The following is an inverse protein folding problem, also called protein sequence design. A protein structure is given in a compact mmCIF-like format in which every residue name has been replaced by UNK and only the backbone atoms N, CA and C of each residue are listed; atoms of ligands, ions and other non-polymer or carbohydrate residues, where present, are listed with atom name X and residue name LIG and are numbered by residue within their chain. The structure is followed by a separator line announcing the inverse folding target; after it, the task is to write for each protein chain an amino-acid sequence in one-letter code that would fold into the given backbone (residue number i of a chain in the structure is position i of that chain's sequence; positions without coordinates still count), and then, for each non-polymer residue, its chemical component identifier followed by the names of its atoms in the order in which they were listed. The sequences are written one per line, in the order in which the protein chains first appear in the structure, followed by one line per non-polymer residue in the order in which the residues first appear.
data_IF_195175486722
#
_entry.id   IF_195175486722
#
_cell.length_a   1.000
_cell.length_b   1.000
_cell.length_c   1.000
_cell.angle_alpha   90.00
_cell.angle_beta   90.00
_cell.angle_gamma   90.00
#
_symmetry.space_group_name_H-M   'P 1'
#
loop_
_entity.id
_entity.type
_entity.pdbx_description
1 polymer ?
#
# COMPACT_ATOMS: atom_id res chain seq x y z
N UNK A 1 -16.18 -0.24 45.83
CA UNK A 1 -16.68 -0.27 44.21
C UNK A 1 -16.55 1.14 43.40
N UNK A 2 -15.92 1.65 43.12
CA UNK A 2 -15.67 3.14 42.67
C UNK A 2 -14.37 3.96 42.37
N UNK A 3 -13.48 3.68 42.64
CA UNK A 3 -12.40 3.95 42.29
C UNK A 3 -11.32 3.57 41.42
N UNK A 4 -11.27 2.44 41.41
CA UNK A 4 -11.08 1.33 40.36
C UNK A 4 -10.85 1.24 38.93
N UNK A 5 -12.01 2.20 38.37
CA UNK A 5 -12.45 2.30 36.86
C UNK A 5 -12.20 3.62 36.15
N UNK A 6 -11.65 4.63 37.26
CA UNK A 6 -11.11 5.82 36.26
C UNK A 6 -9.92 6.17 35.33
N UNK A 7 -9.15 5.12 35.82
CA UNK A 7 -8.08 4.60 35.36
C UNK A 7 -7.69 3.86 33.65
N UNK A 8 -9.32 3.46 33.27
CA UNK A 8 -9.88 3.15 31.96
C UNK A 8 -9.92 4.05 30.99
N UNK A 9 -10.25 5.39 31.38
CA UNK A 9 -10.82 6.31 30.39
C UNK A 9 -9.61 7.01 30.02
N UNK A 10 -8.03 6.46 29.72
CA UNK A 10 -6.80 6.84 29.56
C UNK A 10 -6.60 6.92 28.08
N UNK A 11 -7.65 6.52 27.57
CA UNK A 11 -7.83 6.11 25.62
C UNK A 11 -8.00 7.27 24.58
N UNK A 12 -9.43 7.74 25.26
CA UNK A 12 -10.40 7.97 24.03
C UNK A 12 -10.47 9.16 23.53
N UNK A 13 -9.66 10.24 24.47
CA UNK A 13 -10.06 11.93 23.80
C UNK A 13 -9.09 12.61 23.53
N UNK A 14 -7.88 11.67 23.34
CA UNK A 14 -6.71 12.20 22.67
C UNK A 14 -6.83 11.38 20.75
N UNK A 15 -7.37 10.71 20.79
CA UNK A 15 -7.90 10.77 19.40
C UNK A 15 -8.96 11.77 18.85
N UNK A 16 -8.70 13.25 19.26
CA UNK A 16 -8.79 14.68 18.91
C UNK A 16 -7.50 15.34 18.71
N UNK A 17 -6.21 14.40 18.68
CA UNK A 17 -5.04 14.91 18.35
C UNK A 17 -4.83 14.61 16.68
N UNK A 18 -5.85 13.89 16.27
CA UNK A 18 -5.34 13.72 14.82
C UNK A 18 -6.29 14.15 13.97
N UNK A 19 -6.83 15.25 14.26
CA UNK A 19 -8.12 16.11 13.23
C UNK A 19 -7.48 17.78 13.33
N UNK A 20 -6.21 17.50 12.32
CA UNK A 20 -6.25 18.87 11.67
C UNK A 20 -4.45 18.54 10.63
N UNK A 21 -4.78 17.79 9.95
CA UNK A 21 -3.65 17.14 9.24
C UNK A 21 -2.98 18.08 7.76
N UNK A 22 -2.58 19.24 8.05
CA UNK A 22 -2.32 20.20 7.13
C UNK A 22 -1.39 21.33 7.52
N UNK A 23 -1.35 21.17 9.07
CA UNK A 23 -0.88 22.55 9.45
C UNK A 23 1.03 22.05 10.42
N UNK A 24 1.69 21.04 9.93
CA UNK A 24 2.90 20.42 10.70
C UNK A 24 4.26 21.26 9.91
N UNK A 25 4.04 22.32 8.97
CA UNK A 25 5.42 23.06 8.88
C UNK A 25 5.67 24.29 10.25
N UNK A 26 4.37 24.55 10.86
CA UNK A 26 4.80 25.41 11.76
C UNK A 26 4.78 25.46 13.04
N UNK A 27 4.33 23.97 13.55
CA UNK A 27 4.29 23.28 14.75
C UNK A 27 5.57 22.56 14.94
N UNK A 28 6.82 23.40 15.83
CA UNK A 28 8.04 22.30 16.25
C UNK A 28 7.97 21.46 16.70
N UNK A 29 7.00 19.77 16.24
CA UNK A 29 7.09 18.62 17.08
C UNK A 29 8.43 17.72 16.95
N UNK A 30 9.25 17.54 18.01
CA UNK A 30 10.07 16.84 17.98
C UNK A 30 9.94 15.52 17.56
N UNK A 31 8.93 15.19 16.24
CA UNK A 31 8.91 13.55 15.39
C UNK A 31 10.52 13.10 15.16
N UNK A 32 10.99 12.43 15.24
CA UNK A 32 12.14 11.23 14.68
C UNK A 32 12.42 11.42 13.44
N UNK A 33 13.57 11.89 13.12
CA UNK A 33 13.65 11.56 11.72
C UNK A 33 13.24 10.03 11.18
N UNK A 34 12.58 9.99 9.85
CA UNK A 34 12.36 9.00 8.95
C UNK A 34 13.77 7.75 9.09
N UNK A 35 13.50 6.79 9.45
CA UNK A 35 14.88 5.72 9.73
C UNK A 35 15.10 4.75 8.58
N UNK A 36 15.86 4.89 8.09
CA UNK A 36 16.27 4.20 6.77
C UNK A 36 15.99 2.96 7.24
N UNK A 37 16.56 2.24 8.33
CA UNK A 37 16.13 0.82 9.09
C UNK A 37 14.56 0.14 8.96
N UNK A 38 13.42 1.37 9.14
CA UNK A 38 12.37 1.03 9.06
C UNK A 38 12.19 1.12 7.70
N UNK A 39 11.92 1.81 6.35
CA UNK A 39 12.16 1.44 5.11
C UNK A 39 13.05 0.43 4.38
N UNK A 40 14.11 -0.17 5.01
CA UNK A 40 14.60 -1.48 4.38
C UNK A 40 13.93 -2.54 5.07
N UNK A 41 13.56 -2.76 6.35
CA UNK A 41 12.42 -3.71 6.93
C UNK A 41 11.39 -3.68 5.90
N UNK A 42 10.41 -2.51 5.47
CA UNK A 42 9.14 -2.82 4.74
C UNK A 42 9.10 -2.96 3.77
N UNK A 43 10.51 -1.87 2.42
CA UNK A 43 10.55 -2.27 1.29
C UNK A 43 11.23 -3.40 0.37
N UNK A 44 12.26 -3.94 1.46
CA UNK A 44 13.16 -5.23 0.94
C UNK A 44 14.28 -4.55 0.06
N UNK A 45 15.32 -4.37 0.72
CA UNK A 45 16.18 -3.72 -0.10
C UNK A 45 16.82 -5.08 -1.07
N UNK A 46 17.26 -4.88 -2.41
CA UNK A 46 17.28 -5.83 -3.44
C UNK A 46 19.13 -5.35 -3.67
N UNK A 47 19.28 -4.25 -3.72
CA UNK A 47 20.38 -3.98 -4.35
C UNK A 47 21.11 -2.23 -4.18
N UNK A 48 22.30 -2.11 -3.96
CA UNK A 48 22.86 -0.79 -3.87
C UNK A 48 23.60 -0.29 -4.75
N UNK A 49 23.88 0.70 -5.66
CA UNK A 49 24.83 1.20 -6.39
C UNK A 49 25.61 2.46 -6.40
N UNK A 50 26.53 2.88 -6.41
CA UNK A 50 27.38 4.12 -6.37
C UNK A 50 26.87 5.30 -7.42
N UNK A 51 25.84 6.15 -7.24
CA UNK A 51 25.78 7.26 -8.39
C UNK A 51 27.05 7.98 -8.40
N UNK A 52 28.09 8.55 -7.56
CA UNK A 52 29.18 9.41 -7.99
C UNK A 52 28.53 10.59 -6.62
N UNK A 53 29.95 11.61 -7.12
CA UNK A 53 29.51 13.09 -6.25
C UNK A 53 28.53 13.53 -7.24
N UNK A 54 28.05 14.18 -6.40
CA UNK A 54 26.83 15.47 -6.55
C UNK A 54 26.40 16.31 -5.96
N UNK A 55 25.49 17.45 -6.26
CA UNK A 55 24.95 18.52 -5.39
C UNK A 55 23.59 18.04 -5.17
N UNK A 56 22.93 17.77 -4.00
CA UNK A 56 21.88 16.91 -3.63
C UNK A 56 20.92 18.03 -2.83
N UNK A 57 20.08 17.99 -3.22
CA UNK A 57 18.88 19.93 -3.12
C UNK A 57 18.60 19.10 -1.57
N UNK A 58 18.25 19.88 -0.02
CA UNK A 58 18.62 19.67 0.52
C UNK A 58 16.98 19.45 1.18
N UNK A 59 16.60 20.09 0.91
CA UNK A 59 14.98 19.65 1.04
C UNK A 59 14.39 18.37 0.68
N UNK A 60 14.94 17.52 -0.04
CA UNK A 60 14.93 16.21 -0.08
C UNK A 60 15.71 15.07 0.87
N UNK A 61 16.44 15.82 1.70
CA UNK A 61 16.61 15.36 2.58
C UNK A 61 16.11 14.66 3.71
N UNK A 62 15.43 13.60 3.75
CA UNK A 62 13.70 13.28 4.62
C UNK A 62 14.51 12.11 5.64
N UNK A 63 15.81 11.77 5.91
CA UNK A 63 15.88 10.66 6.90
C UNK A 63 17.19 10.45 7.60
N UNK A 64 17.50 9.33 7.89
CA UNK A 64 18.81 9.21 8.57
C UNK A 64 18.82 7.41 8.53
N UNK A 65 20.20 7.27 8.44
CA UNK A 65 20.60 5.68 8.78
C UNK A 65 21.26 5.40 10.31
N UNK A 66 21.10 4.90 10.72
CA UNK A 66 21.47 4.82 12.19
C UNK A 66 21.24 5.65 12.86
N UNK A 67 20.92 6.33 12.80
CA UNK A 67 20.86 8.13 13.88
C UNK A 67 19.19 8.47 14.02
N UNK A 68 18.09 8.07 13.95
CA UNK A 68 17.42 8.74 13.82
C UNK A 68 16.59 9.55 15.04
N UNK A 69 17.10 9.15 16.20
CA UNK A 69 17.11 9.50 17.69
C UNK A 69 18.11 10.63 18.05
N UNK A 70 19.62 10.75 16.98
CA UNK A 70 19.94 12.21 17.55
C UNK A 70 19.79 13.18 16.94
N UNK A 71 18.68 13.13 16.14
CA UNK A 71 18.51 14.80 15.53
C UNK A 71 16.76 14.54 15.13
N UNK A 72 16.07 15.68 15.01
CA UNK A 72 14.89 16.00 15.34
C UNK A 72 14.32 16.57 13.78
N UNK A 73 13.18 15.88 12.91
CA UNK A 73 13.06 16.64 11.84
C UNK A 73 13.68 17.57 11.34
N UNK A 74 14.01 18.11 11.51
CA UNK A 74 14.77 20.03 11.05
C UNK A 74 16.13 19.15 10.99
N UNK A 75 16.76 18.10 11.31
CA UNK A 75 17.86 17.92 11.66
C UNK A 75 19.13 18.72 12.75
N UNK A 76 18.30 19.23 13.41
CA UNK A 76 19.25 19.62 15.00
C UNK A 76 19.63 18.46 16.13
N UNK A 77 20.42 18.78 16.18
CA UNK A 77 20.98 18.09 17.37
C UNK A 77 20.08 17.98 18.67
N UNK A 78 19.94 16.94 19.28
CA UNK A 78 18.75 16.51 20.24
C UNK A 78 19.73 16.59 21.46
N UNK A 79 20.92 16.18 21.56
CA UNK A 79 21.38 15.79 22.57
C UNK A 79 22.45 16.93 23.07
N UNK A 80 22.88 17.54 23.87
CA UNK A 80 23.92 18.97 24.58
C UNK A 80 25.30 18.62 24.50
N UNK A 81 25.34 17.70 24.44
CA UNK A 81 26.80 17.12 23.86
C UNK A 81 27.24 16.86 22.48
N UNK A 82 26.55 17.29 21.75
CA UNK A 82 26.69 17.63 20.39
C UNK A 82 26.96 18.93 19.55
N UNK A 83 26.73 19.80 20.96
CA UNK A 83 26.59 20.97 20.27
C UNK A 83 27.88 22.40 19.89
N UNK A 84 28.95 21.52 20.98
CA UNK A 84 30.52 21.91 20.54
C UNK A 84 31.16 21.69 18.86
N UNK A 85 30.37 20.51 18.41
CA UNK A 85 31.08 20.01 17.39
C UNK A 85 30.63 20.70 16.08
N UNK A 86 29.29 21.01 16.59
CA UNK A 86 27.96 21.54 15.64
C UNK A 86 28.83 22.91 15.29
N UNK A 87 29.24 23.36 16.21
CA UNK A 87 29.45 25.24 16.60
C UNK A 87 30.91 25.42 15.47
N UNK A 88 31.81 24.14 16.25
CA UNK A 88 32.98 24.39 15.44
C UNK A 88 32.92 24.07 13.85
N UNK A 89 31.87 22.93 13.31
CA UNK A 89 31.59 23.12 11.65
C UNK A 89 30.63 24.34 11.23
N UNK A 90 29.72 24.41 12.08
CA UNK A 90 29.09 25.79 11.45
C UNK A 90 30.06 27.26 11.03
N UNK A 91 31.25 27.61 12.01
CA UNK A 91 32.06 28.54 11.89
C UNK A 91 32.81 27.60 10.64
N UNK A 92 33.53 26.78 10.75
CA UNK A 92 33.76 26.49 9.48
C UNK A 92 33.41 26.74 8.17
N UNK A 93 32.15 26.14 7.72
CA UNK A 93 31.11 26.15 6.54
C UNK A 93 30.76 27.61 6.10
N UNK A 94 30.48 29.08 7.67
CA UNK A 94 30.12 30.24 7.20
C UNK A 94 31.64 30.56 6.85
N UNK A 95 32.94 30.41 7.22
CA UNK A 95 34.74 31.12 6.83
C UNK A 95 34.60 30.01 5.52
N UNK A 96 33.52 29.35 4.57
CA UNK A 96 33.99 29.11 2.79
C UNK A 96 34.92 27.58 3.28
N UNK A 97 35.43 27.24 4.20
CA UNK A 97 36.43 26.19 4.35
C UNK A 97 35.53 25.17 3.82
N UNK A 98 36.47 24.32 2.45
CA UNK A 98 36.23 22.85 2.23
C UNK A 98 36.01 21.80 3.22
N UNK A 99 34.57 21.33 3.04
CA UNK A 99 33.89 20.70 3.90
C UNK A 99 33.74 19.17 2.99
N UNK A 100 34.28 18.40 3.94
CA UNK A 100 34.09 16.87 2.97
C UNK A 100 32.61 16.74 2.29
N UNK A 101 32.24 16.05 1.69
CA UNK A 101 30.93 15.74 0.67
C UNK A 101 30.22 14.58 2.03
N UNK A 102 28.66 14.99 2.07
CA UNK A 102 28.06 13.93 2.92
C UNK A 102 28.20 12.52 2.32
N UNK A 103 27.49 11.38 2.67
CA UNK A 103 27.05 10.42 1.95
C UNK A 103 25.70 9.98 2.57
N UNK A 104 24.90 9.54 1.07
CA UNK A 104 23.50 9.75 1.13
C UNK A 104 23.44 8.29 0.64
N UNK A 105 21.71 8.15 0.96
CA UNK A 105 21.33 6.84 0.35
C UNK A 105 20.06 7.08 -0.10
N UNK A 106 19.97 7.29 -1.97
CA UNK A 106 19.05 7.51 -2.46
C UNK A 106 17.50 6.63 -2.53
N UNK A 107 16.58 7.14 -2.66
CA UNK A 107 15.83 6.11 -2.43
C UNK A 107 14.38 7.11 -3.10
N UNK A 108 13.75 6.40 -4.30
CA UNK A 108 12.67 7.45 -5.02
C UNK A 108 13.07 8.54 -5.42
N UNK A 109 12.22 9.53 -4.88
CA UNK A 109 12.87 10.95 -4.91
C UNK A 109 13.25 11.59 -3.39
N UNK A 110 14.03 10.91 -2.89
CA UNK A 110 14.38 11.20 -1.49
C UNK A 110 15.84 10.37 -1.08
N UNK A 111 15.94 12.03 -0.17
CA UNK A 111 17.77 10.87 0.83
C UNK A 111 17.68 10.70 2.31
N UNK A 112 18.51 9.91 2.50
CA UNK A 112 18.62 9.46 3.61
C UNK A 112 20.13 9.74 4.02
N UNK A 113 20.84 10.33 5.84
CA UNK A 113 21.95 10.92 5.47
C UNK A 113 22.64 9.43 6.39
N UNK A 114 23.49 8.99 5.37
CA UNK A 114 24.53 7.65 6.27
C UNK A 114 25.61 8.10 6.71
N UNK A 115 26.29 9.30 6.54
CA UNK A 115 27.12 9.95 7.24
C UNK A 115 27.11 12.04 7.28
N UNK A 116 27.32 12.41 7.82
CA UNK A 116 26.98 14.00 7.38
C UNK A 116 26.16 14.65 8.48
N UNK A 117 25.01 14.27 9.06
CA UNK A 117 24.10 14.70 10.15
C UNK A 117 24.24 16.05 10.31
N UNK A 118 25.21 16.69 11.06
CA UNK A 118 25.97 17.94 11.38
C UNK A 118 26.55 18.76 10.18
N UNK A 119 26.53 18.47 9.26
CA UNK A 119 26.71 18.88 7.81
C UNK A 119 25.37 19.51 7.17
N UNK A 120 24.84 18.69 7.30
CA UNK A 120 22.72 19.04 6.81
C UNK A 120 22.28 19.74 7.92
N UNK A 121 22.62 19.38 8.97
CA UNK A 121 21.93 20.94 9.97
C UNK A 121 22.46 21.60 9.65
N UNK A 122 23.81 22.53 10.00
CA UNK A 122 24.37 23.32 9.32
C UNK A 122 24.11 23.77 8.28
N UNK A 123 24.04 23.35 6.77
CA UNK A 123 23.51 23.79 5.57
C UNK A 123 22.06 24.06 5.63
N UNK A 124 21.49 23.14 6.44
CA UNK A 124 19.41 23.44 6.72
C UNK A 124 19.73 24.91 7.22
N UNK A 125 20.30 25.30 8.37
CA UNK A 125 20.22 27.06 9.03
C UNK A 125 20.95 27.67 7.94
N UNK A 126 21.95 27.66 7.27
CA UNK A 126 22.47 28.58 6.47
C UNK A 126 21.50 28.40 5.16
N UNK A 127 20.52 28.01 4.78
CA UNK A 127 19.57 28.13 4.16
C UNK A 127 20.16 28.20 2.65
N UNK A 128 21.35 27.00 2.87
CA UNK A 128 22.13 26.61 1.52
C UNK A 128 20.75 25.46 0.57
N UNK A 129 20.94 25.70 -0.57
CA UNK A 129 19.82 24.91 -1.71
C UNK A 129 20.37 23.38 -1.60
N UNK A 130 21.41 23.66 -2.32
CA UNK A 130 22.49 22.04 -2.32
C UNK A 130 23.58 21.98 -1.36
N UNK A 131 23.71 21.24 -1.13
CA UNK A 131 25.02 20.10 -0.46
C UNK A 131 25.86 18.90 -1.24
N UNK A 132 27.26 19.10 -1.33
CA UNK A 132 28.05 18.05 -1.84
C UNK A 132 27.80 16.94 -1.90
N UNK A 133 27.21 15.90 -2.00
CA UNK A 133 26.70 14.07 -1.63
C UNK A 133 27.69 13.06 -1.98
N UNK A 134 27.96 12.17 -1.96
CA UNK A 134 28.07 10.70 -2.10
C UNK A 134 27.14 9.85 -2.09
N UNK A 135 26.70 9.92 -3.27
CA UNK A 135 24.84 9.15 -3.56
C UNK A 135 25.40 7.49 -3.89
N UNK A 136 24.43 7.21 -2.90
CA UNK A 136 24.23 5.87 -3.15
C UNK A 136 23.21 5.55 -3.67
N UNK A 137 22.27 4.80 -4.54
CA UNK A 137 21.30 4.79 -5.09
C UNK A 137 21.10 3.07 -4.04
N UNK A 138 19.60 2.85 -3.65
CA UNK A 138 19.22 2.21 -3.27
C UNK A 138 17.86 1.35 -3.88
N UNK A 139 18.07 -0.10 -3.84
CA UNK A 139 16.99 -0.78 -5.07
C UNK A 139 15.94 -1.62 -3.86
N UNK A 140 14.86 -1.01 -3.92
CA UNK A 140 13.84 -1.65 -3.03
C UNK A 140 12.52 -2.33 -3.67
N UNK A 141 12.29 -3.72 -3.42
CA UNK A 141 11.82 -4.35 -3.82
C UNK A 141 9.82 -4.09 -3.87
N UNK A 142 9.48 -2.76 -3.32
CA UNK A 142 8.39 -2.43 -2.98
C UNK A 142 8.69 -0.81 -3.73
N UNK A 143 7.89 -0.16 -4.26
CA UNK A 143 8.16 0.90 -5.16
C UNK A 143 8.16 1.88 -3.71
N UNK A 144 8.83 2.80 -3.56
CA UNK A 144 8.56 3.90 -2.36
C UNK A 144 8.65 5.21 -3.09
N UNK A 145 7.58 6.08 -3.03
CA UNK A 145 7.47 7.17 -3.55
C UNK A 145 7.67 8.48 -2.01
N UNK A 146 8.31 9.45 -2.62
CA UNK A 146 9.11 10.65 -1.46
C UNK A 146 8.37 10.93 -0.75
N UNK A 147 6.94 10.38 -0.65
CA UNK A 147 5.75 11.00 0.88
C UNK A 147 6.29 9.61 1.67
N UNK A 148 6.89 9.31 2.12
CA UNK A 148 7.16 8.05 3.21
C UNK A 148 6.83 8.63 4.03
N UNK A 149 5.65 7.95 5.02
CA UNK A 149 5.04 8.32 6.43
C UNK A 149 4.69 6.96 6.41
N UNK A 150 4.23 6.77 7.69
CA UNK A 150 4.22 5.43 8.40
C UNK A 150 3.14 4.24 8.09
N UNK A 151 2.23 4.47 6.97
CA UNK A 151 1.41 4.03 6.70
C UNK A 151 1.68 4.04 5.00
N UNK A 152 2.40 4.68 4.48
CA UNK A 152 3.33 4.35 2.97
C UNK A 152 4.16 3.05 3.25
N UNK A 153 4.67 3.22 4.34
CA UNK A 153 6.29 1.75 5.31
C UNK A 153 5.04 0.78 5.41
N UNK A 154 3.65 0.86 5.63
CA UNK A 154 2.89 0.01 6.04
C UNK A 154 2.44 -0.97 5.26
N UNK A 155 1.85 -0.24 4.14
CA UNK A 155 1.54 -0.84 2.81
C UNK A 155 2.79 -1.21 1.67
N UNK A 156 3.77 -0.75 1.73
CA UNK A 156 5.23 -1.62 1.09
C UNK A 156 5.47 -2.87 2.02
N UNK A 157 5.78 -3.21 3.22
CA UNK A 157 5.78 -4.03 3.72
C UNK A 157 4.33 -5.23 3.06
N UNK A 158 3.48 -4.80 3.38
CA UNK A 158 1.85 -5.86 2.79
C UNK A 158 1.87 -6.42 1.15
N UNK A 159 2.50 -5.41 0.54
CA UNK A 159 2.88 -5.57 -0.89
C UNK A 159 3.88 -6.54 -1.03
N UNK A 160 5.34 -6.16 -0.28
CA UNK A 160 6.50 -6.81 0.03
C UNK A 160 5.85 -8.53 0.26
N UNK A 161 5.39 -8.35 1.22
CA UNK A 161 4.71 -9.64 1.86
C UNK A 161 3.81 -10.73 0.74
N UNK A 162 2.70 -9.63 0.39
CA UNK A 162 2.46 -10.17 -1.17
C UNK A 162 3.00 -11.11 -2.78
N UNK A 163 3.91 -10.63 -2.50
CA UNK A 163 5.27 -10.56 -3.89
C UNK A 163 6.16 -11.70 -3.28
N UNK A 164 6.46 -12.26 -2.39
CA UNK A 164 7.06 -13.02 -1.39
C UNK A 164 6.21 -14.46 -1.50
N UNK A 165 4.90 -14.20 -1.41
CA UNK A 165 3.80 -15.03 -1.22
C UNK A 165 3.52 -15.76 -2.72
N UNK A 166 3.20 -14.74 -3.33
CA UNK A 166 2.66 -15.12 -4.99
C UNK A 166 3.62 -15.41 -5.99
N UNK A 167 4.71 -14.43 -5.67
CA UNK A 167 6.36 -14.54 -6.35
C UNK A 167 5.34 -14.16 -7.49
N UNK A 168 4.45 -13.70 -8.14
CA UNK A 168 3.71 -12.60 -8.96
C UNK A 168 5.02 -11.85 -9.77
N UNK A 169 5.92 -10.90 -8.85
CA UNK A 169 6.94 -9.97 -9.73
C UNK A 169 7.97 -10.96 -10.33
N UNK A 170 8.36 -12.61 -10.26
CA UNK A 170 9.12 -13.22 -10.71
C UNK A 170 8.40 -13.74 -11.99
N UNK A 171 7.32 -14.15 -12.02
CA UNK A 171 6.60 -14.83 -13.05
C UNK A 171 5.94 -13.93 -14.07
N UNK A 172 5.61 -12.90 -13.62
CA UNK A 172 4.87 -11.86 -13.88
C UNK A 172 5.75 -10.00 -13.82
N UNK A 173 7.46 -10.29 -14.53
CA UNK A 173 7.24 -8.94 -13.76
C UNK A 173 6.73 -7.27 -14.58
N UNK A 174 5.77 -8.23 -16.07
CA UNK A 174 5.38 -6.54 -15.91
C UNK A 174 3.96 -6.07 -15.12
N UNK A 175 3.84 -7.14 -14.34
CA UNK A 175 2.37 -7.16 -13.65
C UNK A 175 2.48 -5.82 -12.73
N UNK A 176 1.94 -4.90 -13.04
CA UNK A 176 1.73 -3.80 -11.41
C UNK A 176 0.53 -3.89 -11.07
N UNK A 177 0.45 -3.97 -9.66
CA UNK A 177 -1.03 -3.98 -9.42
C UNK A 177 -0.63 -3.44 -7.74
N UNK A 178 -1.35 -2.35 -7.97
CA UNK A 178 -1.24 -0.98 -6.73
C UNK A 178 -2.63 -0.78 -6.18
N UNK A 179 -2.89 -0.88 -4.79
CA UNK A 179 -3.94 -1.23 -3.99
C UNK A 179 -3.74 0.53 -2.95
N UNK A 180 -5.54 0.87 -3.17
CA UNK A 180 -5.45 2.21 -2.25
C UNK A 180 -5.41 1.98 -0.51
N UNK A 181 -5.62 0.65 -0.11
CA UNK A 181 -5.49 0.38 1.06
C UNK A 181 -4.94 -0.72 1.68
N UNK A 182 -4.77 -1.07 2.87
CA UNK A 182 -4.72 -2.17 3.38
C UNK A 182 -5.12 -3.35 3.92
N UNK A 183 -4.86 -4.12 3.54
CA UNK A 183 -5.16 -5.33 3.58
C UNK A 183 -5.95 -5.73 2.25
N UNK A 184 -5.73 -5.01 1.12
CA UNK A 184 -5.79 -5.89 -0.14
C UNK A 184 -5.27 -6.75 -0.65
N UNK A 185 -4.09 -6.98 -0.60
CA UNK A 185 -3.02 -7.98 -0.72
C UNK A 185 -3.67 -9.24 -0.54
N UNK A 186 -3.91 -8.97 0.99
CA UNK A 186 -3.74 -10.64 1.47
C UNK A 186 -5.46 -10.62 0.75
N UNK A 187 -6.46 -10.16 0.04
CA UNK A 187 -8.00 -10.48 -0.12
C UNK A 187 -7.24 -11.12 -1.79
N UNK A 188 -6.49 -10.06 -2.75
CA UNK A 188 -6.03 -10.82 -3.99
C UNK A 188 -5.28 -12.10 -3.70
N UNK A 189 -4.45 -12.31 -2.18
CA UNK A 189 -3.63 -13.17 -2.36
C UNK A 189 -5.18 -14.67 -2.40
N UNK A 190 -5.99 -14.42 -1.13
CA UNK A 190 -7.20 -15.35 -1.62
C UNK A 190 -7.49 -15.81 -2.74
N UNK A 191 -7.92 -14.59 -3.64
CA UNK A 191 -8.38 -14.68 -4.76
C UNK A 191 -7.49 -15.85 -5.95
N UNK A 192 -6.31 -15.73 -5.42
CA UNK A 192 -4.69 -16.62 -6.28
C UNK A 192 -5.11 -17.95 -5.84
N UNK A 193 -5.26 -18.18 -4.26
CA UNK A 193 -5.16 -19.23 -3.75
C UNK A 193 -6.50 -20.29 -4.13
N UNK A 194 -7.78 -19.34 -4.35
CA UNK A 194 -9.20 -19.57 -4.68
C UNK A 194 -9.22 -20.80 -6.18
N UNK A 195 -8.72 -19.58 -7.25
CA UNK A 195 -7.85 -19.97 -8.69
C UNK A 195 -6.99 -21.24 -8.58
N UNK A 196 -6.05 -21.19 -7.62
CA UNK A 196 -5.20 -22.57 -7.61
C UNK A 196 -6.10 -23.59 -7.45
N UNK A 197 -6.84 -23.62 -6.87
CA UNK A 197 -7.61 -24.90 -6.65
C UNK A 197 -8.67 -25.36 -7.46
N UNK A 198 -9.33 -24.06 -7.97
CA UNK A 198 -10.07 -24.58 -9.21
C UNK A 198 -8.76 -25.02 -10.43
N UNK A 199 -8.14 -24.85 -10.61
CA UNK A 199 -6.77 -25.12 -11.54
C UNK A 199 -6.44 -26.56 -10.98
N UNK A 200 -6.01 -26.96 -10.01
CA UNK A 200 -5.67 -28.46 -10.03
C UNK A 200 -6.68 -29.38 -9.93
N UNK A 201 -8.41 -28.70 -9.68
CA UNK A 201 -9.01 -29.95 -9.65
C UNK A 201 -9.88 -30.32 -11.26
N UNK A 202 -9.16 -28.94 -12.13
CA UNK A 202 -9.21 -28.86 -13.97
C UNK A 202 -7.64 -30.11 -13.95
N UNK A 203 -6.94 -30.02 -13.87
CA UNK A 203 -5.83 -30.38 -13.87
C UNK A 203 -5.58 -32.06 -13.56
N UNK A 204 -6.37 -32.12 -12.93
CA UNK A 204 -5.88 -33.76 -11.79
C UNK A 204 -4.67 -33.60 -11.41
N UNK A 205 -3.93 -32.32 -10.54
CA UNK A 205 -2.53 -32.40 -10.09
C UNK A 205 -2.21 -30.95 -9.01
N UNK A 206 -1.83 -31.11 -8.11
CA UNK A 206 -1.05 -29.86 -7.45
C UNK A 206 -0.40 -28.65 -8.52
N UNK A 207 -1.13 -27.53 -8.50
CA UNK A 207 -0.81 -26.64 -8.86
C UNK A 207 0.49 -25.74 -8.28
N UNK A 208 1.31 -25.36 -8.21
CA UNK A 208 2.74 -24.16 -7.31
C UNK A 208 1.80 -23.33 -7.51
N UNK A 209 1.87 -22.46 -6.12
CA UNK A 209 0.92 -21.23 -5.97
C UNK A 209 2.05 -20.00 -6.97
N UNK A 210 2.71 -19.94 -7.13
CA UNK A 210 3.48 -19.19 -8.52
C UNK A 210 3.09 -19.51 -10.22
N UNK A 211 2.88 -20.27 -10.18
CA UNK A 211 1.99 -21.10 -11.53
C UNK A 211 0.72 -20.34 -11.66
N UNK A 212 -0.23 -20.55 -10.15
CA UNK A 212 -1.63 -20.06 -10.40
C UNK A 212 -1.77 -18.59 -10.31
N UNK A 213 -0.69 -18.23 -9.52
CA UNK A 213 -0.75 -16.43 -9.74
C UNK A 213 -0.18 -16.05 -11.23
N UNK A 214 0.49 -16.33 -11.83
CA UNK A 214 0.68 -15.97 -13.08
C UNK A 214 -0.39 -16.44 -14.31
N UNK A 215 -1.23 -17.44 -14.04
CA UNK A 215 -2.54 -17.93 -14.37
C UNK A 215 -3.87 -16.95 -13.79
N UNK A 216 -3.79 -16.53 -12.49
CA UNK A 216 -4.82 -15.40 -12.28
C UNK A 216 -4.55 -14.33 -12.64
N UNK A 217 -3.33 -13.16 -13.16
CA UNK A 217 -3.18 -12.43 -13.55
C UNK A 217 -3.05 -12.50 -15.16
N UNK A 218 -3.03 -13.42 -15.80
CA UNK A 218 -3.32 -13.70 -17.54
C UNK A 218 -4.90 -13.31 -17.74
N UNK A 219 -5.71 -14.53 -16.70
CA UNK A 219 -6.82 -14.80 -17.08
C UNK A 219 -7.96 -14.18 -16.52
N UNK A 220 -7.50 -13.71 -15.10
CA UNK A 220 -8.37 -12.87 -14.16
C UNK A 220 -8.61 -11.79 -13.91
N UNK A 221 -7.15 -11.19 -13.15
CA UNK A 221 -7.16 -9.39 -13.20
C UNK A 221 -6.70 -9.11 -14.40
N UNK A 222 -6.07 -8.99 -15.10
CA UNK A 222 -5.52 -8.28 -16.43
C UNK A 222 -6.94 -8.47 -17.02
N UNK A 223 -7.47 -9.01 -17.65
CA UNK A 223 -9.01 -8.88 -18.14
C UNK A 223 -9.45 -7.88 -17.68
N UNK A 224 -10.28 -8.37 -16.47
CA UNK A 224 -10.47 -7.07 -15.45
C UNK A 224 -10.35 -5.80 -15.39
N UNK A 225 -8.90 -5.72 -15.35
CA UNK A 225 -8.09 -4.44 -15.28
C UNK A 225 -7.93 -3.35 -16.86
N UNK A 226 -8.01 -4.21 -18.03
CA UNK A 226 -7.87 -3.80 -19.10
C UNK A 226 -9.38 -3.18 -19.05
N UNK A 227 -10.58 -3.75 -18.54
CA UNK A 227 -12.08 -3.72 -19.30
C UNK A 227 -12.17 -2.18 -17.99
N UNK A 228 -11.65 -2.33 -17.16
CA UNK A 228 -11.55 -0.79 -15.97
C UNK A 228 -10.67 0.27 -16.78
N UNK A 229 -9.56 0.08 -17.61
CA UNK A 229 -9.17 0.91 -18.23
C UNK A 229 -9.70 1.63 -19.41
N UNK A 230 -10.13 0.37 -20.56
CA UNK A 230 -11.08 0.81 -21.62
C UNK A 230 -11.89 1.55 -21.87
N UNK A 231 -12.75 1.45 -20.89
CA UNK A 231 -14.15 2.09 -20.44
C UNK A 231 -14.03 3.55 -19.36
N UNK A 232 -12.43 3.55 -19.07
CA UNK A 232 -12.16 4.66 -17.96
C UNK A 232 -12.96 4.93 -17.19
N UNK A 233 -13.15 3.38 -16.52
CA UNK A 233 -14.20 3.51 -15.17
C UNK A 233 -13.68 4.14 -13.85
N UNK A 234 -11.95 3.98 -13.90
CA UNK A 234 -11.71 5.07 -12.43
C UNK A 234 -12.16 6.29 -12.82
N UNK A 235 -12.47 6.96 -13.76
CA UNK A 235 -12.80 8.20 -13.72
C UNK A 235 -14.32 8.91 -12.69
N UNK A 236 -14.93 7.47 -12.28
CA UNK A 236 -15.82 7.41 -11.97
C UNK A 236 -15.87 7.27 -10.16
N UNK A 237 -14.61 6.92 -9.99
CA UNK A 237 -14.39 6.30 -8.66
C UNK A 237 -12.86 7.19 -7.97
N UNK A 238 -13.14 8.38 -7.83
CA UNK A 238 -11.49 9.19 -7.06
C UNK A 238 -11.13 8.91 -6.46
N UNK A 239 -9.67 8.39 -6.11
CA UNK A 239 -8.65 8.13 -5.32
C UNK A 239 -8.58 6.22 -5.03
N UNK A 240 -9.57 5.54 -6.07
CA UNK A 240 -9.45 3.93 -6.37
C UNK A 240 -8.18 3.87 -7.11
N UNK A 241 -7.61 2.63 -7.48
CA UNK A 241 -6.99 1.75 -7.56
C UNK A 241 -7.47 1.11 -8.86
N UNK A 242 -6.94 0.08 -10.22
CA UNK A 242 -7.60 -0.44 -10.90
C UNK A 242 -7.43 -1.98 -9.90
N UNK A 243 -6.83 -2.25 -9.10
CA UNK A 243 -6.74 -3.21 -7.89
C UNK A 243 -7.84 -3.24 -7.09
N UNK A 244 -8.53 -2.13 -6.59
CA UNK A 244 -9.58 -1.63 -5.98
C UNK A 244 -11.09 -2.14 -6.38
N UNK A 245 -11.08 -1.48 -7.18
CA UNK A 245 -12.09 -1.66 -8.50
C UNK A 245 -12.03 -3.22 -8.70
N UNK A 246 -11.46 -3.93 -8.99
CA UNK A 246 -11.27 -5.48 -9.79
C UNK A 246 -11.61 -6.02 -8.24
N UNK A 247 -11.25 -5.64 -7.00
CA UNK A 247 -11.56 -6.68 -5.87
C UNK A 247 -12.92 -6.39 -5.42
N UNK A 248 -13.37 -5.15 -6.03
CA UNK A 248 -15.22 -4.79 -5.89
C UNK A 248 -16.09 -5.21 -6.65
N UNK A 249 -15.63 -5.58 -8.12
CA UNK A 249 -16.22 -6.01 -8.98
C UNK A 249 -16.27 -7.49 -8.67
N UNK A 250 -14.76 -8.12 -8.31
CA UNK A 250 -15.26 -9.25 -7.95
C UNK A 250 -15.81 -10.11 -6.77
N UNK A 251 -16.09 -9.06 -5.57
CA UNK A 251 -17.03 -8.92 -4.63
C UNK A 251 -19.12 -8.96 -5.56
N UNK A 252 -18.69 -8.18 -6.47
CA UNK A 252 -20.12 -8.00 -6.59
C UNK A 252 -20.79 -8.76 -7.37
N UNK A 253 -19.47 -9.20 -8.55
CA UNK A 253 -19.88 -10.68 -9.12
C UNK A 253 -20.30 -11.72 -8.24
N UNK A 254 -20.06 -11.86 -6.97
CA UNK A 254 -20.01 -13.26 -5.95
C UNK A 254 -21.18 -13.05 -5.55
N UNK A 255 -22.00 -12.05 -5.55
CA UNK A 255 -22.82 -11.59 -4.82
C UNK A 255 -24.14 -11.69 -5.78
N UNK A 256 -23.91 -10.92 -6.99
CA UNK A 256 -25.49 -11.26 -8.21
C UNK A 256 -25.23 -13.01 -8.41
N UNK A 257 -24.33 -13.35 -8.17
CA UNK A 257 -24.34 -15.04 -8.84
C UNK A 257 -25.02 -16.00 -7.79
N UNK A 258 -25.01 -15.40 -6.14
CA UNK A 258 -25.80 -15.78 -4.99
C UNK A 258 -27.71 -15.77 -5.27
N UNK A 259 -27.66 -14.63 -6.67
CA UNK A 259 -29.10 -14.18 -6.53
C UNK A 259 -29.56 -14.64 -7.53
N UNK A 260 -29.16 -15.78 -8.68
CA UNK A 260 -29.67 -16.23 -9.70
C UNK A 260 -29.86 -15.41 -10.63
N UNK A 261 -28.99 -13.93 -10.90
CA UNK A 261 -29.39 -13.08 -12.03
C UNK A 261 -27.85 -13.14 -12.55
N UNK A 262 -27.95 -12.20 -13.99
CA UNK A 262 -27.17 -12.83 -14.92
C UNK A 262 -25.93 -12.17 -14.06
N UNK A 263 -24.89 -13.02 -14.07
CA UNK A 263 -23.77 -12.56 -13.45
C UNK A 263 -22.27 -13.14 -14.15
N UNK A 264 -21.93 -11.51 -14.19
CA UNK A 264 -20.16 -11.81 -15.13
C UNK A 264 -19.23 -10.43 -14.48
N UNK A 265 -18.28 -10.08 -14.72
CA UNK A 265 -17.37 -9.35 -15.09
C UNK A 265 -18.37 -7.89 -15.09
N UNK A 266 -18.85 -7.74 -16.25
CA UNK A 266 -19.40 -6.52 -17.00
C UNK A 266 -20.71 -6.40 -16.00
N UNK A 267 -21.53 -6.46 -15.70
CA UNK A 267 -22.54 -7.36 -15.07
C UNK A 267 -22.77 -6.46 -13.81
N UNK A 268 -21.47 -7.06 -13.11
CA UNK A 268 -20.91 -6.56 -11.79
C UNK A 268 -20.41 -5.36 -11.57
N UNK A 269 -19.78 -4.77 -12.72
CA UNK A 269 -19.26 -3.39 -13.46
C UNK A 269 -20.35 -2.45 -13.43
N UNK A 270 -21.44 -3.07 -14.25
CA UNK A 270 -22.58 -2.03 -14.97
C UNK A 270 -23.49 -1.61 -13.77
N UNK A 271 -23.95 -2.71 -12.20
CA UNK A 271 -24.51 -2.64 -11.63
C UNK A 271 -23.87 -1.73 -10.13
N UNK A 272 -22.22 -1.93 -10.20
CA UNK A 272 -21.86 -0.83 -9.62
C UNK A 272 -22.21 0.65 -10.00
N UNK A 273 -21.48 0.93 -11.39
CA UNK A 273 -21.65 2.26 -11.94
C UNK A 273 -23.29 2.61 -11.93
N UNK A 274 -24.40 1.75 -12.27
CA UNK A 274 -26.03 2.30 -11.85
C UNK A 274 -26.09 2.78 -10.32
N UNK A 275 -25.34 2.20 -9.59
CA UNK A 275 -25.86 2.00 -7.83
C UNK A 275 -25.08 3.62 -7.33
N UNK A 276 -23.67 3.79 -8.45
CA UNK A 276 -22.62 5.08 -7.83
C UNK A 276 -23.50 6.14 -8.40
N UNK A 277 -24.27 6.34 -9.38
CA UNK A 277 -24.84 7.40 -10.46
C UNK A 277 -25.80 7.56 -9.72
N UNK A 278 -26.10 7.14 -8.31
CA UNK A 278 -27.98 7.43 -7.95
C UNK A 278 -28.98 7.14 -8.37
N UNK A 279 -29.33 6.58 -9.57
CA UNK A 279 -30.58 6.42 -10.47
C UNK A 279 -31.61 5.21 -9.23
N UNK A 280 -31.97 5.55 -8.91
CA UNK A 280 -33.14 4.10 -8.41
C UNK A 280 -33.24 2.65 -9.39
N UNK A 281 -33.04 1.96 -9.01
CA UNK A 281 -33.03 0.32 -9.72
C UNK A 281 -33.78 0.44 -10.75
N UNK A 282 -33.20 0.74 -12.07
CA UNK A 282 -33.49 0.33 -13.31
C UNK A 282 -32.18 -0.52 -13.73
N UNK A 283 -32.45 -2.04 -14.08
CA UNK A 283 -32.05 -2.59 -14.09
C UNK A 283 -30.88 -2.16 -15.87
N UNK A 284 -29.58 -2.54 -16.44
CA UNK A 284 -28.82 -2.29 -17.50
C UNK A 284 -29.85 -1.96 -18.79
N UNK A 285 -29.60 -0.59 -19.63
CA UNK A 285 -30.30 -0.92 -20.43
C UNK A 285 -30.08 -2.33 -21.39
N UNK A 286 -31.21 -3.01 -22.32
CA UNK A 286 -30.52 -3.95 -23.22
C UNK A 286 -29.86 -3.30 -24.13
N UNK A 287 -29.01 -2.27 -24.07
CA UNK A 287 -28.32 -2.24 -25.31
C UNK A 287 -27.48 -1.65 -24.62
N UNK A 288 -26.87 -1.41 -23.62
CA UNK A 288 -25.79 -1.61 -22.82
C UNK A 288 -25.18 -3.06 -22.66
N UNK A 289 -26.10 -3.78 -22.09
CA UNK A 289 -26.13 -4.81 -21.93
C UNK A 289 -25.77 -5.78 -23.39
N UNK A 290 -26.16 -5.33 -24.39
CA UNK A 290 -26.21 -5.88 -25.77
C UNK A 290 -24.13 -5.90 -26.06
N UNK A 291 -23.91 -4.67 -26.24
CA UNK A 291 -22.73 -4.06 -26.38
C UNK A 291 -21.96 -4.56 -25.26
N UNK A 292 -21.41 -5.00 -24.04
CA UNK A 292 -21.17 -5.82 -23.30
C UNK A 292 -21.13 -7.52 -23.60
N UNK A 293 -22.27 -8.10 -24.05
CA UNK A 293 -22.56 -9.63 -24.52
C UNK A 293 -21.68 -9.84 -25.85
N UNK A 294 -21.95 -8.81 -26.64
CA UNK A 294 -21.66 -8.92 -28.43
C UNK A 294 -19.83 -9.09 -28.08
N UNK A 295 -19.19 -8.43 -27.11
CA UNK A 295 -17.67 -8.08 -27.34
C UNK A 295 -17.53 -9.54 -26.14
N UNK A 296 -17.98 -9.77 -25.32
CA UNK A 296 -17.71 -10.78 -24.36
C UNK A 296 -17.38 -11.89 -24.80
N UNK A 297 -17.60 -11.85 -25.98
CA UNK A 297 -18.62 -13.74 -26.55
C UNK A 297 -19.32 -14.43 -25.43
N UNK A 298 -19.35 -15.84 -26.31
CA UNK A 298 -19.86 -16.87 -24.89
C UNK A 298 -18.63 -16.83 -24.04
N UNK A 299 -19.43 -17.10 -22.51
CA UNK A 299 -18.16 -17.11 -21.08
C UNK A 299 -17.17 -18.01 -21.92
N UNK A 300 -15.49 -17.27 -21.99
CA UNK A 300 -14.21 -17.90 -21.99
C UNK A 300 -14.00 -18.54 -20.97
N UNK A 301 -14.44 -19.47 -20.59
CA UNK A 301 -14.62 -20.76 -19.50
C UNK A 301 -15.30 -19.39 -18.10
N UNK A 302 -16.08 -19.90 -17.83
CA UNK A 302 -16.87 -19.37 -16.71
C UNK A 302 -16.12 -19.96 -14.92
N UNK A 303 -15.62 -19.42 -14.36
CA UNK A 303 -15.06 -19.90 -13.08
C UNK A 303 -16.26 -19.95 -12.91
N UNK A 304 -17.05 -21.70 -13.09
CA UNK A 304 -17.84 -22.22 -12.27
C UNK A 304 -17.16 -22.27 -10.72
N UNK A 305 -17.26 -21.05 -10.13
CA UNK A 305 -17.39 -21.27 -8.47
C UNK A 305 -18.18 -22.12 -8.29
N UNK A 306 -17.91 -23.41 -7.28
CA UNK A 306 -18.74 -24.83 -7.31
C UNK A 306 -19.74 -24.25 -6.05
N UNK A 307 -21.25 -24.66 -6.22
CA UNK A 307 -21.96 -24.22 -5.17
C UNK A 307 -21.69 -25.29 -3.66
N UNK A 308 -20.51 -25.23 -4.21
CA UNK A 308 -20.00 -26.27 -2.28
C UNK A 308 -19.79 -25.49 -2.14
N UNK A 309 -19.14 -23.64 -2.33
CA UNK A 309 -18.37 -22.69 -1.64
C UNK A 309 -19.50 -22.03 -0.85
N UNK A 310 -20.50 -22.11 -1.33
CA UNK A 310 -21.89 -21.40 -1.36
C UNK A 310 -22.91 -21.72 0.63
N UNK A 311 -22.69 -23.17 0.52
CA UNK A 311 -22.79 -24.10 1.74
C UNK A 311 -22.52 -23.80 3.17
N UNK A 312 -21.24 -22.92 3.37
CA UNK A 312 -20.75 -22.75 4.34
C UNK A 312 -21.14 -21.52 5.08
N UNK A 313 -21.87 -20.48 4.20
CA UNK A 313 -22.57 -19.37 5.22
C UNK A 313 -24.08 -19.52 5.39
N UNK A 314 -24.19 -20.63 5.66
CA UNK A 314 -25.86 -20.52 5.50
C UNK A 314 -26.04 -21.87 6.78
N UNK A 315 -25.38 -22.01 7.30
CA UNK A 315 -26.03 -23.55 9.08
C UNK A 315 -26.47 -22.64 9.89
N UNK A 316 -28.08 -22.20 10.46
CA UNK A 316 -28.71 -21.58 11.22
C UNK A 316 -28.19 -22.40 12.76
N UNK A 317 -27.31 -21.52 13.75
CA UNK A 317 -27.20 -22.10 15.20
C UNK A 317 -28.36 -23.02 15.42
N UNK A 318 -28.45 -24.25 16.22
CA UNK A 318 -29.58 -25.20 16.84
C UNK A 318 -30.06 -23.99 17.93
N UNK A 319 -30.99 -23.75 17.95
CA UNK A 319 -31.54 -22.78 19.28
C UNK A 319 -31.47 -23.97 20.24
N UNK A 320 -31.44 -22.71 21.78
CA UNK A 320 -31.43 -24.20 23.06
C UNK A 320 -33.10 -23.40 23.79
N UNK A 321 -33.88 -24.30 23.30
CA UNK A 321 -35.06 -23.73 23.98
C UNK A 321 -35.28 -25.34 25.12
N UNK A 322 -35.43 -24.99 25.97
CA UNK A 322 -35.33 -25.79 27.30
C UNK A 322 -36.99 -25.89 27.18
N UNK A 323 -36.78 -27.44 27.62
CA UNK A 323 -38.26 -27.98 28.02
C UNK A 323 -38.39 -27.67 29.42
N UNK A 324 -39.90 -27.34 29.67
CA UNK A 324 -40.63 -28.01 30.62
C UNK A 324 -40.43 -29.10 31.31
N UNK A 325 -40.06 -30.00 32.18
CA UNK A 325 -40.01 -31.47 32.24
C UNK A 325 -41.50 -31.69 32.80
N UNK A 326 -41.91 -33.08 32.61
CA UNK A 326 -42.96 -33.74 32.66
C UNK A 326 -43.07 -34.04 34.10
N UNK A 327 -44.50 -34.35 35.00
CA UNK A 327 -44.92 -35.07 36.02
C UNK A 327 -44.16 -34.34 37.83
#
# INVERSE_FOLDING_TARGET
MKQLRARADFETARIQAFLRDAGSVLRGDTRPLLSFDEVRRAARLEGQSYRGLKDVPIADIRGSVGRPNDFDASFLPVKPQMRKRWEQLDAAMRRGEAVPPIEVYHLGDVYFVKDGHHRVSVARRLRWATIPAKVIEVKTRAPLTGDMNAAALLQAKEYVDFLERSQLDRVRPQASIAVSRLGRYDRIFEDILGHRYFMGLQQYREVAVAEASASWYDNVYKPIADLIREYDILSHFPGRTEADLYLWVTARWLELSRTQKPAGPAEAIADILFETEGTAATAPSPQVLAVLKRWLGPPRRVIELPARLIRRATAPRPGLDGGSPPA
#
